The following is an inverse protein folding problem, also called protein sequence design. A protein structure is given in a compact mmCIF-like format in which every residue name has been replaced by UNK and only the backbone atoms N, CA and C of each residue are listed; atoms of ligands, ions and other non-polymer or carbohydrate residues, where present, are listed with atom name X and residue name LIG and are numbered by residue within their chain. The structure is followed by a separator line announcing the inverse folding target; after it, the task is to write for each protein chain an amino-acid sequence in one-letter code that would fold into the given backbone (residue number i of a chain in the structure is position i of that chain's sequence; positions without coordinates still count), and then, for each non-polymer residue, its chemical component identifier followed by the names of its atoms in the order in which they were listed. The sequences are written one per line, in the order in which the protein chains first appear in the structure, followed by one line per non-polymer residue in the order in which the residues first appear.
data_IF_740890645391
#
_entry.id   IF_740890645391
#
_cell.length_a   1.000
_cell.length_b   1.000
_cell.length_c   1.000
_cell.angle_alpha   90.00
_cell.angle_beta   90.00
_cell.angle_gamma   90.00
#
_symmetry.space_group_name_H-M   'P 1'
#
loop_
_entity.id
_entity.type
_entity.pdbx_description
1 polymer ?
#
# COMPACT_ATOMS: atom_id res chain seq x y z
N UNK A 1 -6.68 7.52 11.85
CA UNK A 1 -7.49 7.67 10.54
C UNK A 1 -6.35 7.49 9.62
N UNK A 2 -7.47 6.76 8.66
CA UNK A 2 -7.35 5.98 7.55
C UNK A 2 -6.76 7.35 6.27
N UNK A 3 -6.02 6.64 5.58
CA UNK A 3 -4.76 7.79 4.38
C UNK A 3 -5.75 7.07 3.63
N UNK A 4 -6.39 7.76 2.42
CA UNK A 4 -7.29 7.81 1.18
C UNK A 4 -5.95 7.25 -0.16
N UNK A 5 -6.35 6.85 -1.02
CA UNK A 5 -5.91 6.20 -2.05
C UNK A 5 -4.87 7.64 -2.92
N UNK A 6 -5.87 8.51 -3.23
CA UNK A 6 -5.38 9.75 -3.97
C UNK A 6 -4.16 10.95 -3.18
N UNK A 7 -4.37 10.15 -1.49
CA UNK A 7 -3.00 10.73 -0.86
C UNK A 7 -1.67 10.36 -1.85
N UNK A 8 -1.31 9.31 -1.06
CA UNK A 8 -0.62 8.26 -2.01
C UNK A 8 -0.01 8.46 -3.44
N UNK A 9 -1.38 8.62 -4.18
CA UNK A 9 -1.41 8.69 -5.53
C UNK A 9 -0.91 10.17 -6.16
N UNK A 10 -1.29 11.04 -5.01
CA UNK A 10 -0.40 12.52 -5.53
C UNK A 10 0.72 12.44 -5.24
N UNK A 11 1.36 11.97 -3.93
CA UNK A 11 2.57 11.86 -3.91
C UNK A 11 3.34 11.04 -4.45
N UNK A 12 3.13 10.07 -5.03
CA UNK A 12 4.10 9.14 -5.98
C UNK A 12 3.97 10.26 -7.33
N UNK A 13 2.84 11.28 -8.00
CA UNK A 13 3.11 11.64 -8.76
C UNK A 13 3.95 12.85 -8.49
N UNK A 14 3.96 13.66 -7.77
CA UNK A 14 4.42 15.24 -7.07
C UNK A 14 6.28 14.85 -7.10
N UNK A 15 6.48 13.59 -6.86
CA UNK A 15 7.75 13.02 -6.72
C UNK A 15 8.13 12.60 -8.16
N UNK A 16 7.40 11.51 -8.80
CA UNK A 16 7.68 11.69 -10.03
C UNK A 16 7.89 12.56 -11.04
N UNK A 17 7.49 13.62 -10.68
CA UNK A 17 7.11 14.89 -11.48
C UNK A 17 8.91 15.80 -10.98
N UNK A 18 9.17 15.87 -9.78
CA UNK A 18 9.99 16.75 -9.23
C UNK A 18 9.26 17.73 -8.70
N UNK A 19 7.94 18.27 -8.68
CA UNK A 19 7.15 19.58 -8.41
C UNK A 19 6.06 19.06 -8.26
N UNK A 20 5.95 19.53 -6.66
CA UNK A 20 4.88 19.62 -6.14
C UNK A 20 4.01 20.67 -6.20
N UNK A 21 4.09 21.82 -6.77
CA UNK A 21 3.68 23.61 -6.61
C UNK A 21 2.50 22.94 -7.61
N UNK A 22 0.96 23.66 -6.77
CA UNK A 22 0.07 23.61 -7.58
C UNK A 22 -0.11 24.61 -8.68
N UNK A 23 -1.04 24.42 -9.62
CA UNK A 23 -1.24 24.53 -10.83
C UNK A 23 -2.55 25.69 -10.83
N UNK A 24 -2.31 26.77 -10.86
CA UNK A 24 -3.43 27.68 -10.72
C UNK A 24 -3.17 28.29 -11.91
N UNK A 25 -3.99 28.35 -12.78
CA UNK A 25 -3.79 28.96 -14.57
C UNK A 25 -2.43 28.52 -15.02
N UNK A 26 -2.02 29.53 -15.46
CA UNK A 26 -0.43 29.59 -15.70
C UNK A 26 0.73 29.70 -14.66
N UNK A 27 0.00 29.90 -13.60
CA UNK A 27 1.02 29.73 -12.41
C UNK A 27 1.05 28.60 -11.48
N UNK A 28 2.24 28.34 -11.02
CA UNK A 28 2.95 27.15 -9.87
C UNK A 28 2.51 27.84 -8.89
N UNK A 29 1.88 27.46 -7.79
CA UNK A 29 2.46 28.31 -6.62
C UNK A 29 2.79 27.13 -5.46
N UNK A 30 4.10 28.26 -5.62
CA UNK A 30 4.72 27.77 -4.00
C UNK A 30 4.09 28.17 -2.66
N UNK A 31 4.19 26.67 -2.00
CA UNK A 31 3.16 26.99 -0.31
C UNK A 31 4.33 26.52 0.99
N UNK A 32 5.35 26.08 0.39
CA UNK A 32 6.30 25.29 1.37
C UNK A 32 7.40 26.58 1.39
N UNK A 33 7.77 26.16 3.54
CA UNK A 33 8.85 27.03 3.51
C UNK A 33 10.10 26.06 3.03
N UNK A 34 11.14 27.23 3.19
CA UNK A 34 12.68 26.86 2.86
C UNK A 34 13.24 25.41 2.98
N UNK A 35 12.88 25.00 4.16
CA UNK A 35 13.33 23.75 4.59
C UNK A 35 12.26 22.30 3.96
N UNK A 36 11.08 22.69 3.84
CA UNK A 36 10.05 22.06 3.18
C UNK A 36 10.78 21.47 2.01
N UNK A 37 10.70 22.92 1.07
CA UNK A 37 11.63 23.01 -0.38
C UNK A 37 12.76 21.71 0.06
N UNK A 38 13.98 21.80 0.78
CA UNK A 38 15.18 21.47 0.54
C UNK A 38 14.77 19.80 0.88
N UNK A 39 13.61 19.50 1.60
CA UNK A 39 13.80 18.47 1.92
C UNK A 39 12.97 17.56 0.96
N UNK A 40 12.08 18.17 0.27
CA UNK A 40 11.38 17.91 -1.00
C UNK A 40 12.47 17.50 -1.79
N UNK A 41 13.30 18.18 -2.65
CA UNK A 41 14.05 17.86 -3.43
C UNK A 41 14.81 16.74 -3.14
N UNK A 42 15.38 16.50 -1.91
CA UNK A 42 16.08 15.86 -1.95
C UNK A 42 15.55 14.59 -1.88
N UNK A 43 14.01 14.15 -1.56
CA UNK A 43 13.49 13.20 -1.65
C UNK A 43 13.09 12.64 -3.17
N UNK A 44 12.78 13.49 -4.04
CA UNK A 44 12.72 13.78 -5.51
C UNK A 44 14.08 13.47 -5.75
N UNK A 45 15.18 13.89 -5.66
CA UNK A 45 16.40 13.63 -6.53
C UNK A 45 16.79 11.77 -5.94
N UNK A 46 16.28 11.49 -4.84
CA UNK A 46 16.82 10.32 -4.09
C UNK A 46 15.63 9.01 -5.06
N UNK A 47 14.70 9.67 -5.30
CA UNK A 47 13.26 8.65 -5.91
C UNK A 47 13.59 8.37 -7.15
N UNK A 48 13.99 9.35 -7.73
CA UNK A 48 14.33 9.33 -9.46
C UNK A 48 15.48 8.54 -9.53
N UNK A 49 16.73 8.58 -8.39
CA UNK A 49 18.40 7.73 -8.51
C UNK A 49 18.18 6.33 -7.88
N UNK A 50 16.99 6.22 -7.34
CA UNK A 50 16.62 5.24 -6.57
C UNK A 50 15.47 3.77 -7.94
N UNK A 51 15.20 4.74 -8.61
CA UNK A 51 14.10 4.76 -9.78
C UNK A 51 12.94 3.77 -9.22
N UNK A 52 12.37 4.80 -8.13
CA UNK A 52 11.04 4.63 -7.44
C UNK A 52 10.37 4.56 -7.85
N UNK A 53 10.02 5.36 -9.12
CA UNK A 53 8.99 5.48 -10.33
C UNK A 53 8.60 4.16 -11.17
N UNK A 54 9.72 3.31 -11.04
CA UNK A 54 9.03 1.99 -11.66
C UNK A 54 9.65 0.59 -10.56
N UNK A 55 9.78 0.83 -9.45
CA UNK A 55 10.04 -0.36 -9.18
C UNK A 55 8.66 -0.55 -7.94
N UNK A 56 8.25 -1.74 -8.10
CA UNK A 56 6.52 -2.04 -6.99
C UNK A 56 7.08 -3.56 -6.48
N UNK A 57 8.51 -3.99 -6.77
CA UNK A 57 8.72 -5.12 -5.56
C UNK A 57 10.60 -4.71 -5.39
N UNK A 58 10.86 -4.62 -4.43
CA UNK A 58 12.16 -4.55 -4.32
C UNK A 58 12.29 -6.02 -3.03
N UNK A 59 13.92 -6.50 -3.49
CA UNK A 59 14.40 -7.81 -3.27
C UNK A 59 15.37 -6.84 -1.85
N UNK A 60 15.42 -6.78 -0.93
CA UNK A 60 16.76 -6.45 0.39
C UNK A 60 17.13 -7.51 0.71
N UNK A 61 17.98 -8.26 0.24
CA UNK A 61 18.37 -9.49 1.29
C UNK A 61 17.27 -10.53 1.59
N UNK A 62 16.93 -10.58 2.84
CA UNK A 62 15.56 -11.70 2.85
C UNK A 62 14.77 -11.39 3.03
N UNK A 63 14.20 -10.14 2.87
CA UNK A 63 13.46 -9.23 2.72
C UNK A 63 12.35 -8.68 1.58
N UNK A 64 11.19 -8.19 1.34
CA UNK A 64 10.89 -8.34 -0.08
C UNK A 64 9.90 -6.98 0.64
N UNK A 65 10.02 -5.74 0.10
CA UNK A 65 9.63 -4.04 0.20
C UNK A 65 8.50 -4.13 -1.32
N UNK A 66 6.96 -3.98 -0.97
CA UNK A 66 6.44 -3.47 -1.89
C UNK A 66 5.83 -1.99 -2.10
N UNK A 67 6.21 -1.48 -3.05
CA UNK A 67 5.58 0.03 -2.59
C UNK A 67 3.75 0.40 -3.32
N UNK A 68 2.86 -0.05 -2.63
CA UNK A 68 1.68 -0.25 -3.51
C UNK A 68 1.38 1.61 -3.79
N UNK A 69 1.56 2.61 -3.19
CA UNK A 69 1.05 3.78 -3.70
C UNK A 69 -0.47 3.85 -3.88
N UNK A 70 -1.01 3.63 -2.20
CA UNK A 70 -2.03 3.10 -2.35
C UNK A 70 -2.80 3.25 -0.55
N UNK A 71 -3.59 3.64 -0.58
CA UNK A 71 -4.17 4.07 0.87
C UNK A 71 -4.50 2.82 1.46
N UNK A 72 -4.84 3.10 3.11
CA UNK A 72 -4.63 2.06 4.06
C UNK A 72 -5.52 0.99 3.96
N UNK A 73 -6.96 1.16 3.57
CA UNK A 73 -7.58 -0.10 3.00
C UNK A 73 -7.10 -0.88 1.65
N UNK A 74 -6.58 -0.68 0.88
CA UNK A 74 -6.17 -1.44 -0.01
C UNK A 74 -4.66 -1.85 0.77
N UNK A 75 -3.57 -1.35 1.18
CA UNK A 75 -2.34 -1.71 1.70
C UNK A 75 -2.84 -2.93 2.93
N UNK A 76 -4.08 -2.33 3.74
CA UNK A 76 -4.37 -3.32 5.01
C UNK A 76 -4.60 -4.44 4.58
N UNK A 77 -5.53 -4.40 3.48
CA UNK A 77 -6.39 -5.80 2.64
C UNK A 77 -4.54 -6.78 2.06
N UNK A 78 -3.65 -6.45 1.44
CA UNK A 78 -2.86 -6.51 0.74
C UNK A 78 -2.13 -7.41 1.97
N UNK A 79 -1.88 -6.81 3.07
CA UNK A 79 -0.77 -7.45 4.00
C UNK A 79 -1.66 -8.59 4.76
N UNK A 80 -3.05 -8.31 5.11
CA UNK A 80 -3.93 -9.35 5.72
C UNK A 80 -3.78 -10.84 4.48
N UNK A 81 -3.84 -10.66 3.32
CA UNK A 81 -4.06 -11.47 2.25
C UNK A 81 -2.77 -12.41 2.33
N UNK A 82 -1.61 -11.61 2.76
CA UNK A 82 0.22 -12.26 2.74
C UNK A 82 -0.16 -13.02 4.08
N UNK A 83 -0.26 -12.10 5.05
CA UNK A 83 -0.24 -13.38 6.29
C UNK A 83 -1.40 -14.12 6.18
N UNK A 84 -2.56 -14.23 5.76
CA UNK A 84 -3.49 -15.78 5.32
C UNK A 84 -3.09 -16.70 4.45
N UNK A 85 -1.56 -16.03 3.44
CA UNK A 85 -1.23 -17.07 2.98
C UNK A 85 0.72 -17.48 3.50
N UNK A 86 0.84 -17.11 5.07
CA UNK A 86 1.64 -17.64 5.62
C UNK A 86 2.55 -16.56 5.72
N UNK A 87 2.49 -15.33 4.75
CA UNK A 87 4.24 -14.54 5.27
C UNK A 87 3.63 -13.85 6.34
N UNK A 88 5.16 -13.45 7.08
CA UNK A 88 4.94 -12.60 8.04
C UNK A 88 5.44 -11.23 7.27
N UNK A 89 3.90 -10.53 7.03
CA UNK A 89 3.92 -9.38 6.61
C UNK A 89 3.32 -8.00 7.01
N UNK A 90 4.16 -6.90 7.06
CA UNK A 90 3.41 -5.70 7.76
C UNK A 90 3.52 -4.55 7.01
N UNK A 91 2.93 -2.99 7.64
CA UNK A 91 2.87 -2.45 6.75
C UNK A 91 3.24 -0.80 8.04
N UNK A 92 4.00 0.04 7.00
CA UNK A 92 4.67 1.46 7.43
C UNK A 92 4.53 2.08 6.93
N UNK A 93 3.78 3.60 6.95
CA UNK A 93 3.73 4.88 6.32
C UNK A 93 3.27 4.17 4.55
N UNK A 94 2.38 3.15 4.66
CA UNK A 94 1.59 2.79 3.45
C UNK A 94 2.72 1.91 2.35
N UNK A 95 4.11 1.78 2.78
CA UNK A 95 4.81 0.55 2.36
C UNK A 95 4.71 -1.39 3.16
N UNK A 96 4.47 -2.01 2.62
CA UNK A 96 4.64 -3.48 2.89
C UNK A 96 6.01 -3.49 2.97
N UNK A 97 5.92 -4.47 4.18
CA UNK A 97 7.03 -5.45 4.13
C UNK A 97 7.28 -6.59 4.47
N UNK A 98 7.97 -7.53 3.99
CA UNK A 98 7.36 -8.87 4.07
C UNK A 98 9.14 -9.49 4.77
N UNK A 99 9.58 -10.05 5.55
CA UNK A 99 10.04 -11.11 6.41
C UNK A 99 9.89 -11.88 5.81
N UNK A 100 11.76 -12.75 5.57
CA UNK A 100 12.27 -13.97 5.74
C UNK A 100 11.06 -14.64 4.06
N UNK A 101 11.44 -13.61 3.09
CA UNK A 101 10.41 -14.18 1.71
C UNK A 101 11.37 -13.51 0.82
N UNK A 102 11.24 -14.30 -0.47
CA UNK A 102 11.77 -13.53 -2.34
C UNK A 102 10.54 -13.05 -2.36
N UNK A 103 10.69 -12.06 -3.25
CA UNK A 103 10.18 -11.35 -4.46
C UNK A 103 9.24 -12.54 -5.50
N UNK A 104 9.55 -13.98 -5.52
CA UNK A 104 9.07 -14.70 -6.43
C UNK A 104 8.04 -15.26 -5.71
N UNK A 105 7.99 -15.31 -4.32
CA UNK A 105 7.04 -15.88 -3.54
C UNK A 105 5.96 -15.15 -3.64
N UNK A 106 6.29 -13.89 -3.19
CA UNK A 106 5.29 -12.98 -2.63
C UNK A 106 4.60 -12.58 -4.10
N UNK A 107 4.97 -12.53 -5.37
CA UNK A 107 4.59 -12.36 -6.67
C UNK A 107 3.34 -13.28 -6.79
N UNK A 108 3.95 -14.99 -6.59
CA UNK A 108 3.04 -16.01 -6.56
C UNK A 108 2.08 -15.97 -5.98
N UNK A 109 1.99 -15.61 -4.67
CA UNK A 109 1.19 -15.36 -3.66
C UNK A 109 0.29 -14.45 -3.77
N UNK A 110 0.32 -13.51 -4.40
CA UNK A 110 -0.32 -12.35 -5.24
C UNK A 110 -1.45 -12.35 -6.59
N UNK A 111 -0.79 -13.22 -6.84
CA UNK A 111 -1.44 -13.83 -8.48
C UNK A 111 -2.07 -14.99 -7.99
N UNK A 112 -1.92 -15.68 -7.11
CA UNK A 112 -3.25 -16.81 -6.61
C UNK A 112 -4.10 -16.05 -6.43
N UNK A 113 -3.88 -14.50 -5.36
CA UNK A 113 -5.29 -13.86 -4.57
C UNK A 113 -6.04 -13.44 -6.07
N UNK A 114 -5.32 -13.02 -6.84
CA UNK A 114 -6.45 -12.38 -8.01
C UNK A 114 -7.67 -13.72 -8.68
N UNK A 115 -7.53 -14.30 -8.43
CA UNK A 115 -8.11 -15.33 -8.62
C UNK A 115 -8.87 -16.51 -7.75
N UNK A 116 -8.70 -15.81 -6.35
CA UNK A 116 -9.24 -16.02 -5.40
C UNK A 116 -10.60 -15.61 -4.95
N UNK A 117 -11.81 -16.47 -5.07
CA UNK A 117 -12.72 -16.15 -4.68
C UNK A 117 -13.40 -16.53 -3.12
N UNK A 118 -12.44 -16.98 -2.20
CA UNK A 118 -12.85 -17.41 -1.24
C UNK A 118 -12.72 -16.14 -0.01
N UNK A 119 -11.84 -16.16 0.06
CA UNK A 119 -11.23 -14.88 1.05
C UNK A 119 -12.20 -13.45 0.87
N UNK A 120 -12.94 -12.97 1.68
CA UNK A 120 -13.59 -12.39 2.17
C UNK A 120 -13.42 -11.04 3.20
N UNK A 121 -13.63 -9.87 3.40
CA UNK A 121 -13.11 -9.01 3.74
C UNK A 121 -13.93 -9.17 5.68
N UNK A 122 -15.05 -9.65 5.96
CA UNK A 122 -15.32 -10.55 6.93
C UNK A 122 -14.56 -11.74 7.71
N UNK A 123 -13.86 -12.39 7.04
CA UNK A 123 -12.81 -13.57 7.55
C UNK A 123 -11.44 -12.84 7.17
N UNK A 124 -11.00 -12.07 6.52
CA UNK A 124 -9.82 -11.30 6.82
C UNK A 124 -9.86 -10.65 8.74
N UNK A 125 -10.95 -9.70 8.70
CA UNK A 125 -11.56 -9.56 9.98
C UNK A 125 -11.51 -10.22 11.44
N UNK A 126 -11.92 -11.58 10.94
CA UNK A 126 -12.17 -12.42 12.17
C UNK A 126 -10.79 -13.50 12.16
N UNK A 127 -9.70 -12.94 12.07
CA UNK A 127 -8.28 -12.93 12.09
C UNK A 127 -8.26 -11.91 13.09
N UNK A 128 -8.07 -11.29 13.11
CA UNK A 128 -7.68 -10.30 13.96
C UNK A 128 -7.53 -10.15 14.95
N UNK A 129 -7.15 -10.13 16.13
CA UNK A 129 -7.21 -10.75 17.85
C UNK A 129 -8.09 -8.67 18.41
N UNK A 130 -7.41 -7.70 17.66
CA UNK A 130 -7.72 -6.63 18.34
C UNK A 130 -8.64 -5.99 17.32
N UNK A 131 -9.89 -5.95 17.42
CA UNK A 131 -11.31 -5.51 16.61
C UNK A 131 -12.12 -4.41 17.25
N UNK A 132 -11.86 -4.14 18.30
CA UNK A 132 -12.54 -2.57 19.49
C UNK A 132 -11.73 -1.96 19.46
N UNK A 133 -11.63 -0.94 18.34
CA UNK A 133 -11.09 0.39 18.46
C UNK A 133 -11.88 1.43 18.50
N UNK A 134 -12.93 1.66 18.55
CA UNK A 134 -13.96 2.76 19.19
C UNK A 134 -14.58 2.50 20.58
N UNK A 135 -14.99 3.61 20.81
CA UNK A 135 -15.35 3.94 22.74
C UNK A 135 -16.27 3.32 22.85
N UNK A 136 -17.01 2.36 22.39
CA UNK A 136 -18.42 1.64 21.89
C UNK A 136 -18.17 0.34 22.11
N UNK A 137 -17.17 -0.03 20.95
CA UNK A 137 -17.11 -1.30 20.49
C UNK A 137 -16.91 -2.52 21.27
N UNK A 138 -16.69 -2.62 23.05
CA UNK A 138 -17.15 -3.17 23.86
C UNK A 138 -18.08 -3.85 24.45
N UNK A 139 -19.15 -3.14 24.06
CA UNK A 139 -20.50 -3.55 23.92
C UNK A 139 -21.09 -4.13 22.66
N UNK A 140 -20.27 -4.36 21.41
CA UNK A 140 -20.89 -4.80 20.61
C UNK A 140 -20.65 -6.46 20.42
N UNK A 141 -21.39 -7.36 19.82
CA UNK A 141 -21.04 -9.13 19.84
C UNK A 141 -20.30 -8.60 18.73
N UNK A 142 -19.15 -9.81 18.55
CA UNK A 142 -17.89 -10.15 18.15
C UNK A 142 -18.71 -10.23 16.50
N UNK A 143 -19.97 -10.35 16.11
CA UNK A 143 -20.05 -10.62 14.36
C UNK A 143 -20.17 -9.21 14.16
N UNK A 144 -20.53 -8.45 14.85
CA UNK A 144 -20.63 -6.62 14.33
C UNK A 144 -19.11 -6.08 14.54
N UNK A 145 -18.42 -6.42 15.35
CA UNK A 145 -16.53 -6.30 15.75
C UNK A 145 -16.17 -6.14 13.99
N UNK A 146 -16.37 -7.57 13.61
CA UNK A 146 -16.05 -8.53 12.47
C UNK A 146 -16.54 -7.41 11.19
N UNK A 147 -17.80 -7.30 11.07
CA UNK A 147 -18.17 -6.47 9.73
C UNK A 147 -17.89 -5.24 10.47
N UNK A 148 -17.68 -4.16 11.32
CA UNK A 148 -17.32 -2.92 11.43
C UNK A 148 -15.84 -2.77 10.86
N UNK A 149 -14.74 -3.74 12.01
CA UNK A 149 -14.02 -3.69 11.41
C UNK A 149 -13.03 -4.35 9.94
N UNK A 150 -14.34 -5.01 9.33
CA UNK A 150 -13.80 -5.36 8.27
C UNK A 150 -14.27 -4.14 7.00
N UNK A 151 -15.52 -3.37 6.98
CA UNK A 151 -15.52 -2.24 6.63
C UNK A 151 -14.96 -1.09 7.19
N UNK A 152 -14.05 -0.74 7.79
CA UNK A 152 -13.04 0.37 8.35
C UNK A 152 -11.67 -0.53 7.04
N UNK A 153 -11.33 -1.32 7.70
CA UNK A 153 -10.09 -1.50 7.04
C UNK A 153 -9.61 -2.25 5.46
N UNK A 154 -10.68 -3.08 5.38
CA UNK A 154 -10.18 -3.87 3.84
C UNK A 154 -11.31 -3.43 3.05
N UNK A 155 -10.61 -3.79 1.29
CA UNK A 155 -11.45 -3.68 0.49
C UNK A 155 -10.55 -4.49 -0.46
N UNK A 156 -11.28 -5.24 -0.98
CA UNK A 156 -10.43 -6.90 -1.75
C UNK A 156 -10.45 -6.01 -3.32
N UNK A 157 -11.81 -5.60 -3.42
CA UNK A 157 -11.87 -4.95 -4.84
C UNK A 157 -11.10 -4.50 -5.34
N UNK A 158 -10.69 -3.36 -4.66
CA UNK A 158 -9.49 -2.32 -4.83
C UNK A 158 -7.82 -2.64 -4.72
N UNK A 159 -8.05 -4.16 -3.74
CA UNK A 159 -6.88 -4.41 -3.95
C UNK A 159 -6.50 -5.47 -5.08
N UNK A 160 -6.97 -6.04 -5.09
CA UNK A 160 -6.85 -6.55 -6.61
C UNK A 160 -6.92 -6.07 -7.62
N UNK A 161 -7.51 -4.71 -7.95
CA UNK A 161 -6.93 -4.08 -8.63
C UNK A 161 -5.51 -3.20 -8.74
N UNK A 162 -5.64 -2.87 -7.91
CA UNK A 162 -3.68 -2.79 -7.44
C UNK A 162 -2.78 -3.44 -7.54
N UNK A 163 -2.68 -4.63 -7.00
CA UNK A 163 -2.21 -5.76 -7.56
C UNK A 163 -1.81 -6.06 -8.59
N UNK A 164 -3.25 -6.25 -9.95
CA UNK A 164 -2.53 -6.42 -10.89
C UNK A 164 -2.26 -5.34 -11.27
N UNK A 165 -2.23 -4.20 -11.49
CA UNK A 165 -1.24 -3.15 -11.56
C UNK A 165 0.00 -3.10 -11.11
N UNK A 166 -0.02 -3.40 -9.77
CA UNK A 166 1.67 -3.91 -9.46
C UNK A 166 2.55 -4.80 -10.47
N UNK A 167 1.16 -5.82 -11.02
CA UNK A 167 1.84 -6.87 -11.66
C UNK A 167 2.45 -7.03 -12.85
N UNK A 168 1.37 -6.08 -13.52
CA UNK A 168 1.83 -5.35 -14.84
C UNK A 168 3.01 -4.44 -15.05
N UNK A 169 3.41 -4.09 -14.07
CA UNK A 169 4.79 -2.87 -14.35
C UNK A 169 5.76 -3.92 -14.01
N UNK A 170 5.82 -5.50 -13.78
CA UNK A 170 6.90 -6.71 -14.03
C UNK A 170 7.05 -6.70 -15.61
N UNK A 171 6.09 -6.78 -16.19
CA UNK A 171 6.28 -7.34 -17.58
C UNK A 171 7.08 -6.05 -18.53
N UNK A 172 7.30 -4.97 -17.92
CA UNK A 172 8.38 -4.47 -18.47
C UNK A 172 9.81 -4.29 -17.92
N UNK A 173 10.28 -5.34 -17.04
CA UNK A 173 11.25 -5.95 -16.57
C UNK A 173 11.91 -6.70 -17.48
N UNK A 174 11.99 -7.33 -18.74
CA UNK A 174 12.98 -8.54 -19.11
C UNK A 174 14.30 -8.21 -18.35
N UNK A 175 14.75 -8.89 -17.73
CA UNK A 175 15.86 -9.16 -16.67
C UNK A 175 16.67 -9.54 -18.06
N UNK A 176 17.64 -8.90 -18.80
CA UNK A 176 18.80 -9.70 -19.62
C UNK A 176 19.66 -9.48 -18.97
#
# INVERSE_FOLDING_TARGET
MAIHDVVRQEMFKILSEGDYKIKVGEHRIEFADETAQSLFQDAAEFFQTANLSKANFIQQGNRVVILPWAGDKVVNTIVAVLISKGFAAGAFAGIIEIEKADAQDVIDALKSFQTDSTISTDELAGSIPEKAIDKFDEYLPENLLITGYAARAFDIESAKIRINALLQGLRGKNYE
#
